data_IF_483092755562
#
_entry.id   IF_483092755562
#
_cell.length_a   1.000
_cell.length_b   1.000
_cell.length_c   1.000
_cell.angle_alpha   90.00
_cell.angle_beta   90.00
_cell.angle_gamma   90.00
#
_symmetry.space_group_name_H-M   'P 1'
#
loop_
_entity.id
_entity.type
_entity.pdbx_description
1 polymer ?
#
# COMPACT_ATOMS: atom_id res chain seq x y z
N UNK A 1 19.05 -5.24 -36.93
CA UNK A 1 18.09 -5.16 -35.73
C UNK A 1 16.61 -4.76 -35.97
N UNK A 2 15.64 -6.56 -36.34
CA UNK A 2 14.70 -6.07 -36.44
C UNK A 2 13.81 -7.36 -36.15
N UNK A 3 13.82 -7.72 -35.17
CA UNK A 3 13.28 -9.56 -34.74
C UNK A 3 12.32 -9.02 -33.71
N UNK A 4 12.10 -8.20 -33.60
CA UNK A 4 10.53 -7.88 -32.84
C UNK A 4 9.40 -7.38 -34.07
N UNK A 5 9.83 -6.78 -34.85
CA UNK A 5 9.08 -6.06 -35.92
C UNK A 5 8.23 -7.56 -36.99
N UNK A 6 9.26 -8.62 -36.48
CA UNK A 6 8.34 -9.42 -37.41
C UNK A 6 7.60 -11.05 -36.75
N UNK A 7 7.36 -10.82 -35.12
CA UNK A 7 6.69 -11.73 -34.82
C UNK A 7 4.68 -11.41 -34.57
N UNK A 8 5.14 -10.08 -34.88
CA UNK A 8 3.48 -9.58 -35.07
C UNK A 8 3.06 -9.02 -35.77
N UNK A 9 2.10 -9.34 -37.16
CA UNK A 9 1.49 -8.29 -38.13
C UNK A 9 1.00 -7.27 -37.52
N UNK A 10 0.94 -6.02 -37.86
CA UNK A 10 0.53 -4.92 -37.81
C UNK A 10 -1.10 -4.79 -37.66
N UNK A 11 -1.40 -5.41 -38.98
CA UNK A 11 -2.84 -5.64 -38.85
C UNK A 11 -3.79 -6.19 -38.10
N UNK A 12 -2.97 -7.16 -37.22
CA UNK A 12 -3.48 -7.72 -35.90
C UNK A 12 -3.92 -6.35 -34.48
N UNK A 13 -2.85 -5.33 -34.34
CA UNK A 13 -3.18 -4.47 -33.54
C UNK A 13 -4.84 -3.84 -33.64
N UNK A 14 -4.73 -3.72 -34.95
CA UNK A 14 -5.81 -2.76 -34.89
C UNK A 14 -7.93 -3.37 -35.21
N UNK A 15 -7.03 -5.07 -34.98
CA UNK A 15 -8.41 -6.02 -35.07
C UNK A 15 -9.46 -5.95 -33.77
N UNK A 16 -10.24 -6.28 -34.09
CA UNK A 16 -11.30 -6.13 -32.89
C UNK A 16 -10.74 -7.26 -31.45
N UNK A 17 -10.65 -8.38 -32.57
CA UNK A 17 -10.95 -9.99 -31.58
C UNK A 17 -9.33 -9.56 -31.07
N UNK A 18 -8.32 -8.42 -30.91
CA UNK A 18 -6.85 -8.66 -30.78
C UNK A 18 -7.14 -7.02 -29.51
N UNK A 19 -8.30 -6.75 -29.62
CA UNK A 19 -7.91 -5.03 -28.64
C UNK A 19 -9.18 -6.38 -27.24
N UNK A 20 -10.11 -6.93 -28.17
CA UNK A 20 -10.91 -7.90 -26.65
C UNK A 20 -10.06 -8.25 -26.17
N UNK A 21 -9.15 -9.45 -26.54
CA UNK A 21 -8.30 -10.09 -25.34
C UNK A 21 -7.02 -9.26 -25.04
N UNK A 22 -6.46 -8.24 -25.13
CA UNK A 22 -6.06 -7.18 -24.42
C UNK A 22 -6.38 -6.11 -23.66
N UNK A 23 -7.61 -6.62 -23.76
CA UNK A 23 -8.66 -5.60 -22.54
C UNK A 23 -8.83 -6.70 -21.49
N UNK A 24 -9.35 -7.82 -21.20
CA UNK A 24 -8.78 -8.63 -20.72
C UNK A 24 -8.14 -8.74 -19.81
N UNK A 25 -6.75 -9.18 -20.74
CA UNK A 25 -5.31 -9.11 -20.15
C UNK A 25 -5.07 -7.76 -19.03
N UNK A 26 -5.34 -6.91 -19.86
CA UNK A 26 -4.95 -5.36 -19.13
C UNK A 26 -5.80 -5.32 -17.86
N UNK A 27 -7.27 -5.61 -18.34
CA UNK A 27 -7.93 -5.76 -16.63
C UNK A 27 -7.52 -5.85 -15.73
N UNK A 28 -7.26 -7.12 -15.51
CA UNK A 28 -6.61 -8.46 -14.87
C UNK A 28 -5.81 -7.91 -14.22
N UNK A 29 -4.29 -7.38 -15.45
CA UNK A 29 -3.35 -6.97 -14.86
C UNK A 29 -2.90 -5.42 -14.27
N UNK A 30 -4.60 -4.75 -14.41
CA UNK A 30 -4.57 -3.40 -13.78
C UNK A 30 -5.18 -3.70 -12.57
N UNK A 31 -6.04 -4.47 -11.95
CA UNK A 31 -6.34 -5.00 -10.92
C UNK A 31 -5.41 -5.40 -9.76
N UNK A 32 -4.15 -6.46 -10.54
CA UNK A 32 -3.36 -6.86 -9.84
C UNK A 32 -2.07 -5.74 -9.34
N UNK A 33 -1.95 -5.00 -10.15
CA UNK A 33 -0.96 -3.67 -9.89
C UNK A 33 -1.74 -2.89 -9.05
N UNK A 34 -2.73 -2.52 -8.88
CA UNK A 34 -3.74 -1.73 -7.82
C UNK A 34 -3.58 -2.18 -6.70
N UNK A 35 -3.89 -3.36 -6.30
CA UNK A 35 -4.19 -4.02 -5.25
C UNK A 35 -2.12 -4.77 -4.49
N UNK A 36 -1.03 -4.40 -5.43
CA UNK A 36 -0.10 -4.86 -5.54
C UNK A 36 0.70 -3.16 -4.67
N UNK A 37 0.24 -2.05 -5.29
CA UNK A 37 0.66 -1.07 -5.12
C UNK A 37 0.00 -0.67 -3.41
N UNK A 38 -1.31 -0.98 -3.84
CA UNK A 38 -2.00 -0.89 -2.16
C UNK A 38 -1.24 -1.11 -0.89
N UNK A 39 -0.96 -2.47 -1.91
CA UNK A 39 -0.25 -3.37 -0.35
C UNK A 39 0.85 -2.83 -0.29
N UNK A 40 1.80 -2.45 -1.17
CA UNK A 40 3.32 -2.21 -0.83
C UNK A 40 3.06 -0.40 -0.05
N UNK A 41 2.08 0.50 -0.26
CA UNK A 41 1.80 1.41 0.64
C UNK A 41 1.55 0.84 2.52
N UNK A 42 3.19 1.53 3.10
CA UNK A 42 2.40 1.01 4.42
C UNK A 42 1.27 1.58 5.17
N UNK A 43 0.59 0.58 5.58
CA UNK A 43 -0.42 1.06 6.31
C UNK A 43 -0.47 2.95 6.66
N UNK A 44 -1.27 3.66 5.92
CA UNK A 44 -0.73 4.97 6.75
C UNK A 44 -2.01 5.11 7.76
N UNK A 45 -1.89 4.84 9.21
CA UNK A 45 -2.36 5.01 10.39
C UNK A 45 -2.77 6.08 10.37
N UNK A 46 -4.07 7.11 10.07
CA UNK A 46 -3.96 8.65 10.08
C UNK A 46 -3.92 8.81 11.49
N UNK A 47 -3.81 7.63 12.35
CA UNK A 47 -3.65 8.21 14.20
C UNK A 47 -1.84 8.16 13.98
N UNK A 48 -1.34 7.67 13.43
CA UNK A 48 0.30 7.56 13.69
C UNK A 48 1.34 8.81 13.11
N UNK A 49 0.33 9.57 12.17
CA UNK A 49 0.76 10.84 11.51
C UNK A 49 0.62 11.70 12.03
N UNK A 50 -0.22 11.87 12.90
CA UNK A 50 -0.70 13.31 14.13
C UNK A 50 0.95 13.39 15.40
N UNK A 51 1.48 14.43 14.91
CA UNK A 51 2.53 14.39 16.13
C UNK A 51 2.06 14.90 17.37
N UNK A 52 0.83 14.78 18.03
CA UNK A 52 0.37 15.44 18.53
C UNK A 52 -0.15 14.03 19.82
N UNK A 53 -0.23 12.92 19.69
CA UNK A 53 -1.16 11.60 20.28
C UNK A 53 0.37 11.01 21.32
N UNK A 54 1.50 11.14 20.70
CA UNK A 54 2.92 10.66 21.53
C UNK A 54 2.95 11.27 22.89
N UNK A 55 2.01 12.22 23.45
CA UNK A 55 2.09 12.75 24.69
C UNK A 55 1.57 11.47 25.40
N UNK A 56 0.51 10.76 25.57
CA UNK A 56 -0.55 9.86 26.19
C UNK A 56 0.48 8.62 26.93
N UNK A 57 2.15 8.32 26.37
CA UNK A 57 2.79 8.13 26.94
C UNK A 57 3.62 8.51 28.14
N UNK A 58 2.72 9.25 28.73
CA UNK A 58 3.26 9.86 30.27
C UNK A 58 3.39 8.47 31.25
N UNK A 59 4.31 8.08 30.74
CA UNK A 59 5.00 7.49 31.98
C UNK A 59 4.39 8.25 33.42
N UNK A 60 3.50 7.78 33.83
CA UNK A 60 3.20 7.83 35.68
C UNK A 60 3.11 6.50 36.12
N UNK A 61 3.75 5.14 35.69
CA UNK A 61 3.91 4.40 36.64
C UNK A 61 4.98 5.01 38.11
N UNK A 62 4.17 5.48 39.00
CA UNK A 62 5.00 5.16 40.39
C UNK A 62 4.33 4.36 40.73
N UNK A 63 5.27 2.79 40.22
CA UNK A 63 5.02 1.83 41.53
C UNK A 63 6.11 2.02 42.40
N UNK A 64 5.83 2.54 43.51
CA UNK A 64 6.87 2.61 44.98
C UNK A 64 5.59 1.98 45.52
N UNK A 65 6.23 0.67 46.08
CA UNK A 65 6.36 -0.13 47.11
C UNK A 65 6.07 0.12 48.66
N UNK A 66 6.43 1.05 48.81
CA UNK A 66 6.23 1.92 50.16
C UNK A 66 4.97 2.85 50.19
N UNK A 67 4.28 2.35 51.49
CA UNK A 67 3.67 3.24 52.32
C UNK A 67 4.45 4.81 51.94
N UNK A 68 3.84 6.13 52.21
CA UNK A 68 3.39 7.27 52.26
C UNK A 68 3.24 7.19 53.79
N UNK A 69 4.06 8.00 54.54
CA UNK A 69 3.81 7.99 56.11
C UNK A 69 2.91 9.61 55.65
N UNK A 70 2.09 9.49 57.00
CA UNK A 70 1.35 10.56 57.53
C UNK A 70 2.22 11.59 58.17
N UNK A 71 2.83 12.45 57.88
CA UNK A 71 3.21 13.80 58.94
C UNK A 71 3.99 14.79 58.54
N UNK A 72 3.66 15.75 57.83
CA UNK A 72 3.48 17.23 57.49
C UNK A 72 2.61 17.81 57.13
#
# INVERSE_FOLDING_TARGET
MSLLASVLPASWLTSTWYATLTAFVAVNTLVYVVLSVSKILPRLHPTTWLPGQRGANRRRESRSIHPVPPGD
#
